data_IF_992774220587
#
_entry.id   IF_992774220587
#
_cell.length_a   1.000
_cell.length_b   1.000
_cell.length_c   1.000
_cell.angle_alpha   90.00
_cell.angle_beta   90.00
_cell.angle_gamma   90.00
#
_symmetry.space_group_name_H-M   'P 1'
#
loop_
_entity.id
_entity.type
_entity.pdbx_description
1 polymer ?
#
# COMPACT_ATOMS: atom_id res chain seq x y z
N UNK A 1 1.84 -15.48 -4.99
CA UNK A 1 1.38 -16.83 -4.85
C UNK A 1 -0.02 -17.40 -5.35
N UNK A 2 -0.01 -18.51 -5.36
CA UNK A 2 -1.28 -19.39 -5.65
C UNK A 2 -2.78 -19.33 -4.54
N UNK A 3 -2.06 -18.45 -3.72
CA UNK A 3 -3.51 -18.36 -3.00
C UNK A 3 -3.78 -17.07 -3.44
N UNK A 4 -5.02 -16.27 -3.44
CA UNK A 4 -5.28 -14.68 -3.49
C UNK A 4 -4.83 -14.28 -2.34
N UNK A 5 -4.61 -13.30 -2.06
CA UNK A 5 -4.13 -12.15 -1.19
C UNK A 5 -4.10 -10.63 -1.35
N UNK A 6 -5.09 -10.09 -0.72
CA UNK A 6 -5.45 -8.69 -0.96
C UNK A 6 -4.33 -8.33 -0.05
N UNK A 7 -3.03 -7.23 -0.16
CA UNK A 7 -2.15 -7.01 0.65
C UNK A 7 -1.96 -5.35 0.17
N UNK A 8 -0.93 -4.95 1.23
CA UNK A 8 -1.78 -3.30 1.52
C UNK A 8 -2.76 -2.50 1.34
N UNK A 9 -3.95 -3.40 1.79
CA UNK A 9 -5.03 -2.76 2.21
C UNK A 9 -4.96 -1.71 3.22
N UNK A 10 -5.30 -0.24 2.51
CA UNK A 10 -5.33 1.00 3.13
C UNK A 10 -6.57 1.79 3.07
N UNK A 11 -6.96 2.41 4.57
CA UNK A 11 -6.31 2.77 5.46
C UNK A 11 -6.00 1.49 6.08
N UNK A 12 -4.77 1.28 7.32
CA UNK A 12 -4.26 0.49 7.68
C UNK A 12 -5.06 0.37 8.93
N UNK A 13 -4.96 -0.57 10.05
CA UNK A 13 -5.73 -0.25 11.42
C UNK A 13 -5.46 0.71 12.63
N UNK A 14 -3.96 1.20 12.25
CA UNK A 14 -3.47 2.04 13.60
C UNK A 14 -4.08 3.22 12.83
N UNK A 15 -4.39 3.65 11.47
CA UNK A 15 -4.89 4.92 11.05
C UNK A 15 -6.68 4.87 10.56
N UNK A 16 -7.38 3.90 11.41
CA UNK A 16 -8.91 3.57 11.63
C UNK A 16 -9.18 3.29 10.24
N UNK A 17 -8.38 2.35 10.13
CA UNK A 17 -9.05 1.77 8.52
C UNK A 17 -10.15 0.49 8.80
N UNK A 18 -10.80 0.22 7.96
CA UNK A 18 -12.09 -1.16 8.04
C UNK A 18 -11.42 -2.24 8.37
N UNK A 19 -10.62 -2.25 8.16
CA UNK A 19 -9.83 -3.75 8.79
C UNK A 19 -9.98 -4.26 10.29
N UNK A 20 -9.97 -3.33 10.38
CA UNK A 20 -10.02 -3.10 12.17
C UNK A 20 -11.66 -3.27 12.68
N UNK A 21 -12.60 -3.29 12.09
CA UNK A 21 -13.69 -3.49 12.44
C UNK A 21 -14.27 -5.17 11.82
N UNK A 22 -13.48 -5.96 10.96
CA UNK A 22 -13.64 -7.25 10.54
C UNK A 22 -13.86 -8.16 12.10
N UNK A 23 -14.38 -9.15 12.38
CA UNK A 23 -14.40 -9.81 13.48
C UNK A 23 -14.24 -11.87 13.19
N UNK A 24 -14.22 -12.15 13.55
CA UNK A 24 -14.09 -13.86 13.33
C UNK A 24 -15.26 -14.73 12.61
N UNK A 25 -15.14 -15.15 11.85
CA UNK A 25 -16.82 -15.76 11.51
C UNK A 25 -17.49 -14.51 10.15
N UNK A 26 -16.68 -13.79 10.21
CA UNK A 26 -17.23 -12.42 9.07
C UNK A 26 -16.81 -13.10 7.30
N UNK A 27 -17.93 -13.13 6.73
CA UNK A 27 -17.64 -13.31 5.32
C UNK A 27 -17.21 -12.39 4.85
N UNK A 28 -15.74 -12.69 3.97
CA UNK A 28 -15.28 -11.19 3.13
C UNK A 28 -15.16 -12.25 1.52
N UNK A 29 -15.39 -11.19 0.88
CA UNK A 29 -15.15 -11.51 -1.01
C UNK A 29 -14.15 -10.42 -1.18
N UNK A 30 -13.36 -11.18 -1.72
CA UNK A 30 -11.89 -11.23 -2.42
C UNK A 30 -12.31 -11.34 -3.87
N UNK A 31 -12.80 -10.67 -4.62
CA UNK A 31 -12.78 -10.43 -6.45
C UNK A 31 -11.67 -10.12 -6.86
N UNK A 32 -11.01 -10.51 -7.59
CA UNK A 32 -9.74 -10.30 -8.75
C UNK A 32 -10.04 -9.34 -9.81
N UNK A 33 -11.57 -10.33 -10.48
CA UNK A 33 -11.26 -10.43 -11.96
C UNK A 33 -12.66 -8.33 -11.99
N UNK A 34 -13.52 -8.00 -10.34
CA UNK A 34 -14.15 -6.50 -10.61
C UNK A 34 -13.08 -5.67 -9.40
N UNK A 35 -11.58 -6.22 -8.98
CA UNK A 35 -11.06 -5.46 -8.28
C UNK A 35 -11.50 -5.10 -7.03
N UNK A 36 -12.10 -6.15 -6.52
CA UNK A 36 -13.41 -5.33 -5.40
C UNK A 36 -12.78 -6.73 -3.82
N UNK A 37 -12.61 -5.83 -2.53
CA UNK A 37 -12.52 -6.64 -1.71
C UNK A 37 -13.68 -5.99 -0.70
N UNK A 38 -14.29 -7.02 0.03
CA UNK A 38 -15.90 -6.20 0.90
C UNK A 38 -15.89 -7.44 1.66
N UNK A 39 -16.27 -6.90 3.01
CA UNK A 39 -16.69 -7.43 4.13
C UNK A 39 -18.15 -7.76 4.03
N UNK A 40 -18.98 -8.80 3.88
CA UNK A 40 -20.52 -9.25 3.47
C UNK A 40 -21.34 -9.18 4.76
N UNK A 41 -21.15 -8.20 5.94
CA UNK A 41 -21.69 -8.18 6.85
C UNK A 41 -22.71 -6.89 6.89
N UNK A 42 -23.94 -6.61 7.56
CA UNK A 42 -24.79 -5.77 7.06
C UNK A 42 -24.16 -4.49 7.43
N UNK A 43 -24.91 -2.93 7.01
CA UNK A 43 -24.19 -1.91 7.27
C UNK A 43 -24.29 -1.54 8.58
N UNK A 44 -25.63 -1.50 9.14
CA UNK A 44 -26.30 -1.63 10.68
C UNK A 44 -25.24 -2.25 11.86
N UNK A 45 -24.53 -3.24 11.57
CA UNK A 45 -23.79 -4.16 12.54
C UNK A 45 -22.47 -3.38 12.41
N UNK A 46 -21.45 -3.59 10.77
CA UNK A 46 -20.97 -2.94 10.36
C UNK A 46 -20.64 -1.22 11.22
N UNK A 47 -21.57 -0.49 11.18
CA UNK A 47 -21.50 0.80 11.67
C UNK A 47 -21.50 0.75 12.72
N UNK A 48 -21.82 -0.15 13.94
CA UNK A 48 -21.73 -0.15 15.58
C UNK A 48 -20.74 -1.08 16.14
N UNK A 49 -19.71 -1.72 15.19
CA UNK A 49 -18.44 -2.27 15.57
C UNK A 49 -17.31 -1.15 16.14
N UNK A 50 -16.64 -1.24 17.52
CA UNK A 50 -15.43 -0.53 17.83
C UNK A 50 -14.09 -1.15 16.75
N UNK A 51 -13.56 0.04 16.56
CA UNK A 51 -12.64 -0.66 15.82
C UNK A 51 -11.61 -0.97 17.13
N UNK A 52 -10.73 -1.90 16.46
CA UNK A 52 -10.11 -2.99 16.89
C UNK A 52 -8.80 -2.22 17.41
N UNK A 53 -7.92 -2.76 18.76
CA UNK A 53 -6.60 -2.35 18.97
C UNK A 53 -5.86 -2.97 19.15
N UNK A 54 -4.60 -3.07 18.94
CA UNK A 54 -3.72 -3.81 19.84
C UNK A 54 -2.02 -2.78 20.26
N UNK A 55 -1.35 -3.52 21.11
CA UNK A 55 -0.98 -2.97 22.09
C UNK A 55 0.80 -2.97 21.07
N UNK A 56 1.33 -1.90 20.17
CA UNK A 56 2.18 -2.74 19.65
C UNK A 56 3.31 -2.09 20.20
N UNK A 57 3.62 -1.50 21.57
CA UNK A 57 4.85 -0.82 22.11
C UNK A 57 6.12 -1.60 22.08
N UNK A 58 6.05 -2.70 21.62
CA UNK A 58 7.01 -4.06 21.96
C UNK A 58 8.02 -3.94 20.38
N UNK A 59 7.12 -3.36 20.00
CA UNK A 59 8.01 -3.30 18.39
C UNK A 59 8.24 -1.76 18.14
N UNK A 60 8.55 -0.83 19.06
CA UNK A 60 9.00 0.33 19.01
C UNK A 60 10.34 0.36 19.57
N UNK A 61 10.65 -0.57 20.69
CA UNK A 61 12.03 -0.76 21.46
C UNK A 61 12.70 -2.03 20.93
N UNK A 62 14.27 -1.98 21.03
CA UNK A 62 14.71 -3.42 21.20
C UNK A 62 15.56 -2.68 19.69
N UNK A 63 16.98 -3.50 19.40
CA UNK A 63 17.38 -3.58 17.60
C UNK A 63 17.66 -2.18 17.72
N UNK A 64 17.77 -1.21 17.87
CA UNK A 64 17.48 0.13 17.03
C UNK A 64 16.33 1.02 16.64
N UNK A 65 15.31 0.16 17.21
CA UNK A 65 14.00 0.47 16.23
C UNK A 65 13.55 1.76 16.65
N UNK A 66 14.45 2.13 17.93
CA UNK A 66 13.77 3.86 18.13
C UNK A 66 14.32 4.59 17.92
N UNK A 67 15.56 4.10 17.10
CA UNK A 67 15.92 5.68 15.63
C UNK A 67 15.05 5.51 14.64
N UNK A 68 14.09 4.66 14.85
CA UNK A 68 13.03 4.59 13.78
C UNK A 68 11.66 5.30 13.98
N UNK A 69 11.75 5.75 15.49
CA UNK A 69 10.25 6.23 15.67
C UNK A 69 9.59 7.61 14.75
N UNK A 70 10.77 8.61 14.15
CA UNK A 70 9.87 9.35 13.70
C UNK A 70 9.34 9.32 12.15
N UNK A 71 9.85 8.16 11.73
CA UNK A 71 9.81 7.60 10.10
C UNK A 71 8.91 6.72 10.20
N UNK A 72 8.88 5.64 11.64
CA UNK A 72 7.28 5.23 11.71
C UNK A 72 6.07 6.14 11.65
N UNK A 73 6.23 7.15 12.74
CA UNK A 73 5.36 8.20 12.97
C UNK A 73 4.55 9.04 11.73
N UNK A 74 5.60 9.38 10.48
CA UNK A 74 5.25 9.80 9.75
C UNK A 74 5.43 9.33 8.13
N UNK A 75 5.36 7.90 8.11
CA UNK A 75 4.91 7.26 7.38
C UNK A 75 2.77 7.46 6.47
N UNK A 76 3.45 7.95 5.10
CA UNK A 76 2.19 7.84 4.36
C UNK A 76 1.86 6.49 4.33
N UNK A 77 0.18 6.22 3.91
CA UNK A 77 -0.27 5.33 3.49
C UNK A 77 0.12 4.43 2.45
N UNK A 78 0.12 2.83 1.92
CA UNK A 78 0.81 2.26 1.57
C UNK A 78 0.47 2.71 -0.12
N UNK A 79 -0.81 2.91 -0.25
CA UNK A 79 -1.29 3.21 -1.66
C UNK A 79 -1.10 4.57 -1.99
N UNK A 80 -0.18 5.54 -1.21
CA UNK A 80 0.76 6.09 -1.70
C UNK A 80 2.18 6.00 -0.92
N UNK A 81 2.79 5.32 -1.31
CA UNK A 81 4.05 4.43 -1.31
C UNK A 81 4.66 4.41 0.18
N UNK A 82 3.92 4.81 1.15
CA UNK A 82 4.64 4.48 2.67
C UNK A 82 5.80 4.67 2.86
N UNK A 83 5.68 6.68 2.35
CA UNK A 83 7.04 7.36 2.04
C UNK A 83 6.39 8.29 3.65
N UNK A 84 7.73 8.45 4.17
CA UNK A 84 8.07 9.81 5.19
C UNK A 84 8.26 10.67 5.11
N UNK A 85 8.90 11.18 3.63
CA UNK A 85 8.90 12.35 3.20
C UNK A 85 8.25 12.44 1.81
N UNK A 86 7.10 13.29 1.63
CA UNK A 86 5.93 13.14 0.38
C UNK A 86 7.06 13.53 -1.01
N UNK A 87 6.42 12.15 -2.05
CA UNK A 87 7.06 12.59 -3.00
C UNK A 87 7.52 14.06 -3.70
N UNK A 88 8.71 13.96 -4.41
CA UNK A 88 8.78 15.60 -4.70
C UNK A 88 7.64 15.71 -5.96
N UNK A 89 7.11 17.12 -6.05
CA UNK A 89 6.22 17.43 -7.16
C UNK A 89 7.17 16.97 -8.26
N UNK A 90 6.78 16.38 -9.51
CA UNK A 90 7.07 16.02 -10.57
C UNK A 90 7.27 17.14 -11.25
N UNK A 91 8.82 17.02 -11.19
CA UNK A 91 9.54 18.09 -12.12
C UNK A 91 9.34 18.14 -13.00
N UNK A 92 8.86 18.92 -13.85
CA UNK A 92 8.32 19.21 -15.45
C UNK A 92 9.98 19.33 -15.99
N UNK A 93 10.19 18.26 -16.73
CA UNK A 93 11.30 18.49 -17.37
C UNK A 93 11.37 19.03 -18.61
N UNK A 94 11.85 20.69 -18.25
CA UNK A 94 12.09 21.10 -19.51
C UNK A 94 12.63 21.24 -20.32
N UNK A 95 13.34 20.10 -20.40
CA UNK A 95 14.34 19.43 -21.53
C UNK A 95 12.93 18.54 -22.21
N UNK A 96 13.21 18.36 -23.61
CA UNK A 96 12.83 17.48 -24.15
C UNK A 96 13.30 15.89 -23.86
N UNK A 97 12.99 15.01 -23.34
CA UNK A 97 13.58 13.59 -23.67
C UNK A 97 14.03 13.26 -24.87
N UNK A 98 15.02 13.51 -25.60
CA UNK A 98 15.49 12.65 -26.88
C UNK A 98 14.99 14.21 -27.80
N UNK A 99 15.34 14.88 -27.47
CA UNK A 99 16.76 15.61 -29.24
C UNK A 99 17.55 15.33 -29.05
N UNK A 100 17.77 13.87 -29.98
CA UNK A 100 18.52 13.38 -30.80
C UNK A 100 19.88 13.28 -30.36
N UNK A 101 20.01 12.62 -28.88
CA UNK A 101 21.16 11.12 -28.61
C UNK A 101 21.01 10.21 -29.23
N UNK A 102 21.08 9.13 -29.94
CA UNK A 102 21.10 8.32 -29.54
C UNK A 102 22.27 7.70 -28.37
N UNK A 103 21.66 7.49 -27.78
CA UNK A 103 22.37 7.05 -26.72
C UNK A 103 21.65 5.44 -26.11
N UNK A 104 22.70 4.16 -27.06
CA UNK A 104 22.35 3.14 -26.81
C UNK A 104 22.38 2.60 -25.71
N UNK A 105 21.78 2.99 -24.54
CA UNK A 105 21.47 2.60 -23.43
C UNK A 105 19.82 3.11 -22.61
N UNK A 106 19.34 2.33 -23.23
CA UNK A 106 17.54 2.40 -22.46
C UNK A 106 17.72 1.75 -21.26
N UNK A 107 18.04 2.48 -20.34
CA UNK A 107 17.81 1.58 -19.00
C UNK A 107 16.78 2.19 -18.47
N UNK A 108 15.24 1.15 -18.60
CA UNK A 108 14.24 1.48 -18.62
C UNK A 108 14.09 1.11 -16.38
N UNK A 109 12.67 2.12 -16.11
CA UNK A 109 12.98 1.68 -14.79
C UNK A 109 12.21 0.46 -14.41
N UNK A 110 13.48 -0.18 -13.24
CA UNK A 110 12.64 -1.56 -12.89
C UNK A 110 12.06 -2.81 -13.95
N UNK A 111 12.53 -3.66 -14.39
CA UNK A 111 12.78 -4.90 -14.96
C UNK A 111 11.35 -5.41 -15.19
N UNK A 112 10.34 -5.53 -13.52
CA UNK A 112 9.24 -5.60 -13.78
C UNK A 112 8.26 -5.52 -15.01
N UNK A 113 8.15 -4.03 -15.43
CA UNK A 113 7.78 -3.42 -16.45
C UNK A 113 7.43 -4.17 -17.85
N UNK A 114 8.55 -4.72 -18.19
CA UNK A 114 8.69 -5.08 -19.15
C UNK A 114 7.69 -6.51 -19.66
N UNK A 115 7.63 -7.34 -18.42
CA UNK A 115 7.38 -8.92 -18.35
C UNK A 115 5.51 -8.52 -19.12
N UNK A 116 4.91 -7.54 -18.50
CA UNK A 116 3.51 -7.48 -18.83
C UNK A 116 2.79 -7.44 -20.36
N UNK A 117 4.24 -6.55 -21.33
CA UNK A 117 3.63 -5.92 -22.34
C UNK A 117 3.86 -7.35 -23.51
N UNK A 118 4.49 -8.36 -23.30
CA UNK A 118 4.95 -8.98 -24.66
C UNK A 118 4.03 -10.71 -24.53
N UNK A 119 2.80 -10.37 -23.73
CA UNK A 119 2.36 -11.68 -24.58
C UNK A 119 0.98 -11.27 -24.84
N UNK A 120 0.70 -10.87 -26.00
CA UNK A 120 -0.95 -11.14 -26.66
C UNK A 120 -0.53 -11.99 -28.02
#
# INVERSE_FOLDING_TARGET
>A
GKVPAAIHVSPEILAGGPLGLVRDGDILRVDATNGTLQALVPEEVWAQRKQASADISSSHIGMGRELFAMFRNGSSAAEEGAATFPLPSPKHTTLPLHEGADSGEIMPGSDEDFLFRTNK
#
